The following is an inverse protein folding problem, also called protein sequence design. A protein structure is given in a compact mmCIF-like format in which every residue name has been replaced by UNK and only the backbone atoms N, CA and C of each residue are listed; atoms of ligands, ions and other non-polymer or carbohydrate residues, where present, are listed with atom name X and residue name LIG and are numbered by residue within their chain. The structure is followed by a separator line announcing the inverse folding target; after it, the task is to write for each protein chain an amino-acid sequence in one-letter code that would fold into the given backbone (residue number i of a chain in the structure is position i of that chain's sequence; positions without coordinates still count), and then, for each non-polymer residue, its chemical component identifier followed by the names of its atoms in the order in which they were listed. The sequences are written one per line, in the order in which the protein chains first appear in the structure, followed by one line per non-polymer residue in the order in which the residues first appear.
data_IF_328264402850
#
_entry.id   IF_328264402850
#
_cell.length_a   1.000
_cell.length_b   1.000
_cell.length_c   1.000
_cell.angle_alpha   90.00
_cell.angle_beta   90.00
_cell.angle_gamma   90.00
#
_symmetry.space_group_name_H-M   'P 1'
#
loop_
_entity.id
_entity.type
_entity.pdbx_description
1 polymer ?
#
# COMPACT_ATOMS: atom_id res chain seq x y z
N UNK A 1 -20.78 2.96 -0.89
CA UNK A 1 -20.85 4.04 -2.19
C UNK A 1 -20.36 4.26 -3.08
N UNK A 2 -20.20 3.95 -4.68
CA UNK A 2 -18.90 4.52 -5.50
C UNK A 2 -18.43 5.76 -5.26
N UNK A 3 -17.60 6.49 -5.19
CA UNK A 3 -17.31 7.53 -5.62
C UNK A 3 -17.75 8.28 -6.58
N UNK A 4 -18.51 7.53 -7.67
CA UNK A 4 -19.35 8.34 -8.47
C UNK A 4 -20.52 9.02 -8.03
N UNK A 5 -21.18 7.92 -7.19
CA UNK A 5 -22.22 8.51 -6.77
C UNK A 5 -22.89 9.25 -5.46
N UNK A 6 -21.42 10.07 -5.09
CA UNK A 6 -21.46 11.01 -4.06
C UNK A 6 -21.35 12.73 -3.95
N UNK A 7 -21.79 13.28 -3.88
CA UNK A 7 -21.86 15.16 -3.66
C UNK A 7 -20.17 15.08 -4.28
N UNK A 8 -20.62 15.75 -5.24
CA UNK A 8 -19.16 16.51 -5.59
C UNK A 8 -18.76 17.40 -4.38
N UNK A 9 -19.34 17.88 -3.69
CA UNK A 9 -18.61 18.39 -2.40
C UNK A 9 -17.91 17.92 -1.37
N UNK A 10 -18.54 16.46 -1.05
CA UNK A 10 -18.30 15.15 -0.54
C UNK A 10 -16.95 14.79 -1.26
N UNK A 11 -16.48 14.17 -2.43
CA UNK A 11 -15.31 14.35 -2.88
C UNK A 11 -14.21 15.87 -2.60
N UNK A 12 -14.53 17.05 -2.76
CA UNK A 12 -13.81 17.84 -2.57
C UNK A 12 -13.38 18.15 -1.40
N UNK A 13 -14.10 17.69 -0.16
CA UNK A 13 -14.18 17.49 1.62
C UNK A 13 -14.20 16.33 1.69
N UNK A 14 -13.45 15.34 1.62
CA UNK A 14 -13.59 13.60 2.45
C UNK A 14 -14.36 13.61 3.90
N UNK A 15 -13.97 14.67 4.35
CA UNK A 15 -14.33 14.59 6.00
C UNK A 15 -15.94 14.54 6.48
N UNK A 16 -16.20 14.87 5.39
CA UNK A 16 -18.09 15.15 5.26
C UNK A 16 -18.35 13.11 4.81
N UNK A 17 -17.80 12.46 4.39
CA UNK A 17 -17.86 11.31 3.99
C UNK A 17 -18.60 10.34 5.36
N UNK A 18 -19.64 9.96 5.33
CA UNK A 18 -20.28 8.43 6.07
C UNK A 18 -19.91 7.36 5.92
N UNK A 19 -19.24 6.39 6.59
CA UNK A 19 -19.36 5.40 6.10
C UNK A 19 -20.13 4.08 7.07
N UNK A 20 -20.49 3.09 6.41
CA UNK A 20 -20.71 1.99 7.10
C UNK A 20 -20.01 1.32 8.38
N UNK A 21 -20.57 1.08 9.22
CA UNK A 21 -20.33 0.04 10.33
C UNK A 21 -19.15 -0.62 9.51
N UNK A 22 -17.68 -0.59 10.19
CA UNK A 22 -17.34 -2.01 9.93
C UNK A 22 -18.16 -3.65 9.84
N UNK A 23 -17.44 -4.34 9.15
CA UNK A 23 -18.21 -5.97 8.77
C UNK A 23 -16.83 -6.48 7.98
N UNK A 24 -16.48 -7.59 8.82
CA UNK A 24 -15.87 -8.75 8.75
C UNK A 24 -16.30 -9.46 7.43
N UNK A 25 -17.65 -9.91 7.44
CA UNK A 25 -18.47 -10.42 6.28
C UNK A 25 -18.69 -9.37 5.45
N UNK A 26 -18.75 -8.54 5.55
CA UNK A 26 -18.91 -7.73 4.06
C UNK A 26 -17.60 -7.79 3.44
N UNK A 27 -16.38 -7.45 4.62
CA UNK A 27 -15.04 -7.41 3.76
C UNK A 27 -15.18 -8.31 3.39
N UNK A 28 -15.11 -9.90 3.93
CA UNK A 28 -14.63 -11.05 3.58
C UNK A 28 -15.33 -11.82 1.85
N UNK A 29 -16.84 -11.24 1.91
CA UNK A 29 -17.89 -11.74 0.84
C UNK A 29 -17.00 -10.93 -0.43
N UNK A 30 -17.15 -10.03 0.01
CA UNK A 30 -16.65 -8.70 -1.38
C UNK A 30 -14.83 -8.74 -2.20
N UNK A 31 -14.35 -9.35 -0.79
CA UNK A 31 -12.95 -9.00 -1.27
C UNK A 31 -12.71 -10.12 -2.05
N UNK A 32 -12.97 -11.72 -1.60
CA UNK A 32 -12.54 -13.03 -1.58
C UNK A 32 -13.21 -13.75 -2.17
N UNK A 33 -15.36 -13.70 -2.21
CA UNK A 33 -16.03 -14.44 -2.64
C UNK A 33 -15.27 -15.77 -2.17
N UNK A 34 -15.54 -16.22 -1.04
CA UNK A 34 -14.95 -17.62 -0.52
C UNK A 34 -15.92 -18.66 -1.03
N UNK A 35 -15.54 -20.17 -0.87
CA UNK A 35 -16.09 -21.12 -1.80
C UNK A 35 -16.25 -21.86 -0.35
N UNK A 36 -17.78 -22.74 -0.45
CA UNK A 36 -17.30 -23.91 0.32
C UNK A 36 -16.07 -24.86 0.71
N UNK A 37 -15.74 -24.88 2.01
CA UNK A 37 -14.97 -25.36 2.47
C UNK A 37 -13.77 -24.17 2.60
N UNK A 38 -13.55 -23.59 2.14
CA UNK A 38 -12.66 -22.40 2.46
C UNK A 38 -11.70 -21.77 3.81
N UNK A 39 -10.60 -22.80 4.17
CA UNK A 39 -9.68 -22.75 5.37
C UNK A 39 -8.96 -21.32 5.14
N UNK A 40 -9.84 -20.51 6.09
CA UNK A 40 -8.53 -19.43 6.79
C UNK A 40 -7.68 -19.46 8.21
N UNK A 41 -7.17 -18.31 8.00
CA UNK A 41 -6.12 -18.09 8.94
C UNK A 41 -5.80 -16.61 9.22
N UNK A 42 -4.88 -16.30 9.40
CA UNK A 42 -4.67 -14.84 10.27
C UNK A 42 -3.08 -14.98 10.83
N UNK A 43 -2.31 -14.16 10.13
CA UNK A 43 -0.98 -13.90 10.61
C UNK A 43 -0.34 -12.53 11.19
N UNK A 44 0.30 -12.75 12.34
CA UNK A 44 0.19 -11.37 12.78
C UNK A 44 1.59 -11.47 13.28
N UNK A 45 2.37 -9.88 13.01
CA UNK A 45 3.74 -9.60 13.30
C UNK A 45 4.08 -9.36 15.06
N UNK A 46 5.50 -10.25 15.34
CA UNK A 46 5.59 -9.78 16.83
C UNK A 46 6.87 -10.04 17.19
N UNK A 47 7.68 -9.04 18.48
CA UNK A 47 8.94 -8.41 18.22
C UNK A 47 9.29 -9.91 19.22
N UNK A 48 8.31 -9.99 19.88
CA UNK A 48 8.80 -11.30 21.22
C UNK A 48 7.70 -12.19 20.83
N UNK A 49 8.43 -13.10 20.31
CA UNK A 49 7.55 -14.53 19.60
C UNK A 49 6.94 -15.42 21.58
N UNK A 50 7.40 -15.15 22.39
CA UNK A 50 6.82 -15.79 23.65
C UNK A 50 5.63 -15.17 24.18
N UNK A 51 5.13 -14.14 23.30
CA UNK A 51 3.76 -13.10 23.93
C UNK A 51 2.91 -13.94 22.62
N UNK A 52 3.24 -14.73 21.63
CA UNK A 52 2.23 -15.24 21.15
C UNK A 52 1.60 -16.31 22.03
N UNK A 53 2.23 -16.93 23.24
CA UNK A 53 1.43 -18.19 23.88
C UNK A 53 0.43 -17.22 24.61
N UNK A 54 -0.93 -17.92 24.64
CA UNK A 54 -1.77 -17.79 25.49
C UNK A 54 -2.56 -16.27 25.22
N UNK A 55 -2.07 -15.96 24.17
CA UNK A 55 -2.12 -14.17 23.45
C UNK A 55 -1.72 -13.45 24.49
N UNK A 56 -0.36 -13.36 24.98
CA UNK A 56 0.38 -12.74 25.78
C UNK A 56 0.50 -11.22 25.31
N UNK A 57 0.40 -10.94 24.31
CA UNK A 57 0.27 -9.65 23.06
C UNK A 57 -0.87 -8.83 23.09
N UNK A 58 -1.61 -9.44 24.08
CA UNK A 58 -3.61 -8.55 24.17
C UNK A 58 -3.48 -7.54 25.31
N UNK A 59 -1.82 -8.07 26.32
CA UNK A 59 -1.83 -7.28 27.41
C UNK A 59 -0.52 -6.68 27.44
N UNK A 60 0.30 -6.93 26.45
CA UNK A 60 1.41 -5.96 26.09
C UNK A 60 0.99 -4.74 25.56
N UNK A 61 2.21 -3.22 25.61
CA UNK A 61 2.27 -2.42 24.87
C UNK A 61 3.00 -2.26 24.03
N UNK A 62 2.10 -1.29 23.15
CA UNK A 62 2.70 -1.29 21.62
C UNK A 62 2.40 -2.30 20.77
N UNK A 63 1.43 -3.49 20.82
CA UNK A 63 0.77 -4.39 20.08
C UNK A 63 -0.55 -3.44 19.61
N UNK A 64 -0.94 -2.80 19.40
CA UNK A 64 -2.19 -1.90 18.92
C UNK A 64 -2.63 -2.85 17.55
N UNK A 65 -1.93 -2.71 16.46
CA UNK A 65 -2.44 -3.60 15.28
C UNK A 65 -3.11 -4.96 15.17
N UNK A 66 -1.84 -5.57 16.04
CA UNK A 66 -2.45 -6.90 16.85
C UNK A 66 -3.74 -7.52 17.36
N UNK A 67 -4.19 -6.22 18.54
CA UNK A 67 -5.10 -6.72 19.35
C UNK A 67 -6.14 -5.87 18.09
N UNK A 68 -6.14 -5.16 17.48
CA UNK A 68 -7.28 -5.09 16.24
C UNK A 68 -7.46 -6.55 15.66
N UNK A 69 -6.18 -6.83 15.18
CA UNK A 69 -6.48 -8.12 14.18
C UNK A 69 -6.61 -9.22 15.39
N UNK A 70 -6.84 -9.80 16.31
CA UNK A 70 -7.50 -10.29 17.45
C UNK A 70 -9.07 -10.05 17.37
N UNK A 71 -9.41 -8.57 17.88
CA UNK A 71 -10.67 -8.30 18.08
C UNK A 71 -11.49 -8.32 17.06
N UNK A 72 -11.25 -7.71 16.04
CA UNK A 72 -11.81 -7.09 14.75
C UNK A 72 -12.12 -8.57 14.03
N UNK A 73 -10.48 -8.99 13.54
CA UNK A 73 -10.91 -10.54 12.91
C UNK A 73 -10.69 -11.84 13.15
N UNK A 74 -10.08 -12.11 14.26
CA UNK A 74 -10.43 -13.42 14.92
C UNK A 74 -11.13 -14.14 15.62
N UNK A 75 -11.74 -13.06 16.70
CA UNK A 75 -13.47 -13.29 17.27
C UNK A 75 -14.49 -13.52 16.35
N UNK A 76 -14.12 -12.81 15.33
CA UNK A 76 -15.32 -12.99 14.24
C UNK A 76 -15.33 -14.69 13.60
N UNK A 77 -13.75 -14.64 13.15
CA UNK A 77 -13.41 -16.01 12.09
C UNK A 77 -13.35 -17.34 13.26
N UNK A 78 -12.99 -17.31 14.45
CA UNK A 78 -12.86 -18.86 14.82
C UNK A 78 -13.98 -19.23 15.20
N UNK A 79 -14.06 -20.17 15.43
CA UNK A 79 -15.20 -21.59 16.25
C UNK A 79 -16.33 -21.59 14.96
N UNK A 80 -15.71 -21.00 13.61
CA UNK A 80 -16.56 -21.03 12.38
C UNK A 80 -17.90 -20.19 12.62
N UNK A 81 -17.13 -18.96 12.54
CA UNK A 81 -17.70 -17.77 12.62
C UNK A 81 -18.25 -17.23 11.35
N UNK A 82 -17.83 -17.56 10.06
CA UNK A 82 -18.04 -17.05 9.28
C UNK A 82 -18.17 -18.59 8.57
N UNK A 83 -19.38 -19.29 8.63
CA UNK A 83 -19.84 -20.70 8.69
C UNK A 83 -20.93 -20.25 7.32
N UNK A 84 -21.07 -19.52 7.34
CA UNK A 84 -22.31 -18.70 6.73
C UNK A 84 -21.96 -18.28 5.47
N UNK A 85 -20.15 -17.88 4.92
CA UNK A 85 -19.61 -17.82 4.03
C UNK A 85 -19.03 -19.22 3.35
N UNK A 86 -19.11 -20.22 3.81
CA UNK A 86 -18.65 -21.55 3.38
C UNK A 86 -17.34 -21.66 4.24
N UNK A 87 -16.86 -20.55 4.85
CA UNK A 87 -15.62 -20.48 5.50
C UNK A 87 -15.11 -21.31 6.70
N UNK A 88 -14.12 -22.07 6.51
CA UNK A 88 -13.49 -22.79 7.87
C UNK A 88 -12.49 -22.30 8.52
N UNK A 89 -11.86 -23.25 9.80
CA UNK A 89 -10.54 -22.38 10.48
C UNK A 89 -10.78 -21.13 11.04
N UNK A 90 -10.22 -20.15 11.06
CA UNK A 90 -10.22 -19.90 11.60
C UNK A 90 -8.87 -19.34 13.01
N UNK A 91 -7.43 -19.71 12.29
CA UNK A 91 -6.82 -19.96 13.11
C UNK A 91 -5.94 -18.47 13.71
N UNK A 92 -4.78 -18.25 14.38
CA UNK A 92 -4.29 -16.93 14.10
C UNK A 92 -2.59 -17.54 14.84
N UNK A 93 -1.47 -17.40 13.86
CA UNK A 93 -0.28 -17.27 14.15
C UNK A 93 0.74 -16.28 13.87
N UNK A 94 2.13 -15.94 14.65
CA UNK A 94 2.55 -14.87 14.42
C UNK A 94 4.05 -15.41 14.02
N UNK A 95 4.57 -14.19 13.39
CA UNK A 95 5.74 -14.03 12.82
C UNK A 95 6.80 -13.46 13.10
N UNK A 96 7.80 -13.48 13.05
CA UNK A 96 9.01 -12.29 13.66
C UNK A 96 8.63 -11.18 12.73
N UNK A 97 8.81 -10.06 13.69
CA UNK A 97 8.75 -8.84 12.71
C UNK A 97 9.48 -8.74 11.88
N UNK A 98 9.94 -8.01 10.87
CA UNK A 98 10.38 -7.76 9.44
C UNK A 98 11.61 -6.58 10.09
N UNK A 99 10.63 -5.60 10.57
CA UNK A 99 11.46 -3.38 10.76
C UNK A 99 11.28 -3.72 9.16
N UNK A 100 11.08 -3.96 8.45
CA UNK A 100 10.97 -3.00 7.02
C UNK A 100 9.60 -3.40 6.20
N UNK A 101 9.15 -2.49 5.52
CA UNK A 101 7.81 -2.70 4.30
C UNK A 101 8.71 -3.87 3.34
N UNK A 102 7.72 -4.63 2.83
CA UNK A 102 8.15 -5.61 2.31
C UNK A 102 9.32 -6.64 2.00
N UNK A 103 9.91 -7.12 3.09
CA UNK A 103 10.94 -8.01 3.26
C UNK A 103 10.63 -9.09 3.47
N UNK A 104 11.66 -9.93 2.85
CA UNK A 104 10.83 -11.43 2.57
C UNK A 104 10.47 -12.24 4.52
N UNK A 105 9.64 -13.03 4.74
CA UNK A 105 9.43 -13.57 5.78
C UNK A 105 10.08 -14.93 6.39
N UNK A 106 10.40 -14.33 7.59
CA UNK A 106 11.26 -15.92 8.37
C UNK A 106 9.62 -16.77 8.01
N UNK A 107 10.55 -18.28 7.50
CA UNK A 107 10.03 -19.55 7.37
C UNK A 107 9.36 -19.56 9.14
N UNK A 108 9.79 -19.09 10.11
CA UNK A 108 9.34 -20.00 11.53
C UNK A 108 7.76 -18.98 11.83
N UNK A 109 6.62 -19.42 12.48
CA UNK A 109 5.97 -19.20 13.26
C UNK A 109 5.50 -20.04 14.57
N UNK A 110 4.32 -18.75 14.90
CA UNK A 110 3.90 -19.63 16.53
C UNK A 110 2.67 -19.72 16.56
N UNK A 111 2.06 -20.76 17.19
CA UNK A 111 1.31 -20.80 17.10
C UNK A 111 0.25 -20.60 18.96
N UNK A 112 -0.65 -20.77 19.57
CA UNK A 112 -1.32 -19.98 21.00
C UNK A 112 -0.70 -20.68 21.89
N UNK A 113 -0.19 -22.15 21.48
CA UNK A 113 0.35 -22.75 22.73
C UNK A 113 1.90 -22.83 22.82
N UNK A 114 2.54 -21.29 21.92
CA UNK A 114 3.66 -21.48 22.11
C UNK A 114 4.39 -22.20 20.90
N UNK A 115 4.10 -22.97 20.45
CA UNK A 115 4.97 -24.17 19.11
C UNK A 115 5.47 -23.87 18.13
N UNK A 116 6.82 -23.69 17.75
CA UNK A 116 6.92 -23.26 16.29
C UNK A 116 6.74 -23.62 15.49
N UNK A 117 6.09 -23.37 14.25
CA UNK A 117 5.67 -23.94 12.72
C UNK A 117 6.49 -23.43 11.84
N UNK A 118 6.49 -23.49 10.77
CA UNK A 118 7.02 -23.32 9.85
C UNK A 118 5.80 -22.64 8.71
N UNK A 119 5.94 -21.43 7.90
CA UNK A 119 5.10 -21.12 7.42
C UNK A 119 4.92 -21.66 6.32
N UNK A 120 5.84 -22.15 5.65
CA UNK A 120 5.92 -22.84 4.03
C UNK A 120 5.08 -24.21 3.98
N UNK A 121 5.30 -25.15 5.41
CA UNK A 121 5.09 -26.49 5.23
C UNK A 121 3.60 -26.72 6.55
N UNK A 122 3.16 -25.95 7.18
CA UNK A 122 2.66 -26.16 8.35
C UNK A 122 1.26 -24.85 7.80
N UNK A 123 1.50 -23.48 7.24
CA UNK A 123 0.42 -22.44 7.00
C UNK A 123 0.17 -22.37 5.62
N UNK A 124 1.02 -21.96 4.70
CA UNK A 124 1.10 -22.01 3.52
C UNK A 124 0.21 -23.43 2.60
N UNK A 125 0.42 -24.26 2.84
CA UNK A 125 0.11 -25.69 2.24
C UNK A 125 -1.30 -25.88 3.19
N UNK A 126 -1.84 -25.29 3.65
CA UNK A 126 -2.71 -25.59 4.72
C UNK A 126 -4.14 -24.78 5.12
N UNK A 127 -3.82 -23.43 4.38
CA UNK A 127 -4.89 -22.60 4.79
C UNK A 127 -5.18 -21.99 3.14
N UNK A 128 -6.40 -21.74 2.47
CA UNK A 128 -7.14 -21.58 1.22
C UNK A 128 -6.29 -19.76 1.09
N UNK A 129 -6.83 -19.35 2.51
CA UNK A 129 -6.91 -18.12 2.42
C UNK A 129 -6.25 -17.33 3.80
N UNK A 130 -5.32 -16.68 3.56
CA UNK A 130 -3.95 -15.73 4.84
C UNK A 130 -4.88 -14.47 4.75
N UNK A 131 -5.05 -13.80 5.61
CA UNK A 131 -5.35 -12.45 6.40
C UNK A 131 -3.55 -12.05 7.05
N UNK A 132 -2.96 -11.53 6.16
CA UNK A 132 -1.68 -10.85 7.70
C UNK A 132 -1.88 -9.16 7.52
N UNK A 133 -2.16 -9.32 8.62
CA UNK A 133 -2.36 -8.11 9.86
C UNK A 133 -1.34 -8.04 11.12
N UNK A 134 -0.56 -6.62 10.12
CA UNK A 134 0.99 -6.94 10.78
C UNK A 134 1.48 -5.36 11.24
N UNK A 135 2.75 -4.68 11.53
CA UNK A 135 2.86 -3.65 11.80
C UNK A 135 3.88 -3.32 10.42
N UNK A 136 4.61 -3.83 9.58
CA UNK A 136 5.03 -3.50 8.24
C UNK A 136 4.53 -4.47 7.23
N UNK A 137 4.20 -3.85 6.52
CA UNK A 137 3.41 -4.67 4.68
C UNK A 137 4.53 -5.84 4.60
N UNK A 138 3.80 -7.30 4.25
CA UNK A 138 4.19 -8.22 3.88
C UNK A 138 3.49 -8.62 2.47
N UNK A 139 3.76 -7.44 1.57
CA UNK A 139 2.14 -7.81 0.25
C UNK A 139 3.78 -8.74 -0.51
N UNK A 140 3.93 -8.29 -0.82
CA UNK A 140 5.27 -8.59 -2.04
C UNK A 140 5.97 -9.87 -1.23
N UNK A 141 6.65 -10.59 -0.54
CA UNK A 141 6.67 -11.62 0.35
C UNK A 141 5.60 -12.80 0.10
N UNK A 142 4.12 -12.09 0.56
CA UNK A 142 3.27 -12.86 0.66
C UNK A 142 3.02 -13.08 -1.11
N UNK A 143 2.73 -12.40 -1.71
CA UNK A 143 2.09 -12.53 -3.67
C UNK A 143 3.06 -13.11 -3.95
N UNK A 144 4.72 -13.73 -3.39
CA UNK A 144 5.53 -14.46 -4.05
C UNK A 144 4.98 -16.10 -3.72
N UNK A 145 4.82 -15.64 -2.27
CA UNK A 145 4.19 -17.21 -1.42
C UNK A 145 3.00 -17.96 -2.47
N UNK A 146 2.04 -16.80 -2.37
CA UNK A 146 0.70 -17.29 -2.72
C UNK A 146 0.59 -18.01 -4.37
N UNK A 147 1.74 -17.60 -5.02
CA UNK A 147 2.19 -17.96 -6.47
C UNK A 147 2.55 -19.17 -6.06
N UNK A 148 4.06 -19.91 -5.09
CA UNK A 148 4.32 -20.71 -5.12
C UNK A 148 3.49 -21.83 -4.62
N UNK A 149 2.46 -21.56 -3.31
CA UNK A 149 1.80 -22.38 -2.66
C UNK A 149 0.35 -22.47 -3.22
N UNK A 150 -0.13 -21.51 -3.70
CA UNK A 150 -1.64 -21.98 -4.37
C UNK A 150 -2.61 -20.79 -3.70
N UNK A 151 -2.33 -20.86 -2.79
CA UNK A 151 -3.49 -19.53 -1.94
C UNK A 151 -3.64 -18.30 -2.37
N UNK A 152 -4.24 -17.87 -1.73
CA UNK A 152 -5.23 -15.83 -1.95
C UNK A 152 -4.88 -15.90 -0.48
N UNK A 153 -5.14 -14.08 -0.34
CA UNK A 153 -4.78 -13.61 0.99
C UNK A 153 -5.06 -12.18 0.55
N UNK A 154 -4.91 -11.50 1.64
CA UNK A 154 -4.78 -9.56 2.03
C UNK A 154 -3.96 -9.79 3.57
N UNK A 155 -3.16 -8.62 2.98
CA UNK A 155 -2.23 -7.52 4.01
C UNK A 155 -2.74 -6.72 4.01
N UNK A 156 -2.99 -6.46 5.91
CA UNK A 156 -3.25 -5.09 6.53
C UNK A 156 -2.77 -4.10 7.23
N UNK A 157 -1.75 -3.59 7.01
CA UNK A 157 -0.44 -3.36 7.94
C UNK A 157 -0.34 -1.91 8.66
N UNK A 158 -0.05 -1.50 9.13
CA UNK A 158 -0.65 -0.32 10.10
C UNK A 158 -2.01 -0.19 10.66
N UNK A 159 -2.76 -0.78 10.50
CA UNK A 159 -4.27 -1.11 10.90
C UNK A 159 -4.91 -0.33 12.17
N UNK A 160 -5.25 0.34 11.83
CA UNK A 160 -6.15 1.93 13.14
C UNK A 160 -7.64 1.86 12.84
N UNK A 161 -8.05 2.50 13.83
CA UNK A 161 -9.94 2.86 14.26
C UNK A 161 -10.12 3.11 12.91
N UNK A 162 -9.14 4.26 12.24
CA UNK A 162 -10.10 4.95 11.05
C UNK A 162 -9.80 4.28 9.57
N UNK A 163 -8.98 3.54 9.51
CA UNK A 163 -8.82 2.58 8.52
C UNK A 163 -9.74 1.25 8.59
N UNK A 164 -10.44 1.11 10.01
CA UNK A 164 -10.92 -0.42 9.93
C UNK A 164 -12.35 0.55 9.64
N UNK A 165 -12.86 1.69 10.26
CA UNK A 165 -14.17 2.29 9.97
C UNK A 165 -14.09 3.12 8.77
N UNK A 166 -13.54 3.12 8.04
CA UNK A 166 -13.33 4.22 6.12
C UNK A 166 -12.65 3.21 5.70
N UNK A 167 -11.60 2.80 5.39
CA UNK A 167 -11.05 2.08 3.91
C UNK A 167 -11.48 0.62 4.20
N UNK A 168 -11.34 -0.06 4.82
CA UNK A 168 -12.15 -1.53 5.35
C UNK A 168 -13.42 -1.76 5.50
N UNK A 169 -14.45 -0.18 5.54
CA UNK A 169 -15.61 -0.72 5.75
C UNK A 169 -16.58 -0.53 4.46
N UNK A 170 -15.81 -0.15 3.27
CA UNK A 170 -16.18 0.08 2.35
C UNK A 170 -16.73 -1.14 1.12
N UNK A 171 -17.08 -1.08 0.19
CA UNK A 171 -18.06 -1.90 -0.90
C UNK A 171 -16.89 -2.78 -1.90
N UNK A 172 -15.56 -3.71 -1.74
CA UNK A 172 -14.72 -3.18 -2.53
C UNK A 172 -15.27 -3.49 -4.33
N UNK A 173 -16.54 -4.22 -4.37
CA UNK A 173 -16.81 -4.28 -5.78
C UNK A 173 -17.17 -2.45 -6.59
N UNK A 174 -17.66 -1.73 -5.47
CA UNK A 174 -17.60 -0.32 -5.97
C UNK A 174 -15.83 0.18 -6.20
N UNK A 175 -15.11 0.83 -5.04
CA UNK A 175 -13.83 0.65 -4.85
C UNK A 175 -13.12 -0.04 -6.55
N UNK A 176 -13.16 -1.47 -6.99
CA UNK A 176 -12.94 -1.84 -7.57
C UNK A 176 -13.43 -1.25 -9.34
N UNK A 177 -14.34 -0.67 -9.25
CA UNK A 177 -14.89 -0.11 -10.46
C UNK A 177 -14.70 1.57 -10.52
N UNK A 178 -14.45 1.83 -9.64
CA UNK A 178 -13.54 3.27 -9.18
C UNK A 178 -12.45 3.09 -9.85
N UNK A 179 -11.35 2.26 -9.24
CA UNK A 179 -10.21 2.11 -9.65
C UNK A 179 -10.01 1.52 -11.03
N UNK A 180 -11.02 1.15 -11.76
CA UNK A 180 -11.07 0.41 -13.29
C UNK A 180 -11.39 2.29 -14.18
N UNK A 181 -12.06 3.25 -13.84
CA UNK A 181 -12.29 4.07 -14.77
C UNK A 181 -11.20 5.15 -14.20
N UNK A 182 -10.92 5.26 -13.30
CA UNK A 182 -9.16 6.42 -12.90
C UNK A 182 -8.51 5.35 -14.36
N UNK A 183 -8.16 4.33 -13.94
CA UNK A 183 -6.98 2.91 -14.73
C UNK A 183 -6.37 3.09 -16.17
N UNK A 184 -8.06 3.28 -16.65
CA UNK A 184 -8.71 4.16 -18.26
C UNK A 184 -8.36 4.92 -18.29
N UNK A 185 -9.07 5.99 -17.67
CA UNK A 185 -8.22 7.68 -18.11
C UNK A 185 -6.94 7.70 -18.26
N UNK A 186 -5.78 6.85 -17.73
CA UNK A 186 -4.70 7.09 -17.43
C UNK A 186 -3.89 5.89 -18.24
N UNK A 187 -4.75 4.39 -18.67
CA UNK A 187 -3.83 3.56 -19.39
C UNK A 187 -3.08 4.62 -20.71
N UNK A 188 -1.96 3.86 -21.06
CA UNK A 188 -1.01 4.32 -22.18
C UNK A 188 -0.48 5.12 -22.36
N UNK A 189 -0.30 5.72 -20.68
CA UNK A 189 0.52 7.28 -20.35
C UNK A 189 2.00 7.01 -21.35
N UNK A 190 2.48 8.12 -22.23
CA UNK A 190 4.17 8.02 -22.51
C UNK A 190 4.81 8.28 -20.94
N UNK A 191 4.75 9.10 -20.69
CA UNK A 191 5.30 10.36 -19.15
C UNK A 191 4.42 10.54 -17.79
N UNK A 192 4.76 10.89 -17.17
CA UNK A 192 4.51 11.91 -16.04
C UNK A 192 4.91 13.03 -15.59
N UNK A 193 5.00 14.06 -15.48
CA UNK A 193 5.23 15.11 -14.58
C UNK A 193 4.91 15.09 -13.97
N UNK A 194 5.40 15.94 -12.42
CA UNK A 194 5.02 16.30 -11.01
C UNK A 194 5.82 17.30 -10.61
N UNK A 195 5.25 18.58 -10.42
CA UNK A 195 6.17 20.10 -10.29
C UNK A 195 5.54 20.20 -8.39
N UNK A 196 6.77 20.25 -7.89
CA UNK A 196 6.84 20.37 -6.74
C UNK A 196 7.01 21.97 -6.16
N UNK A 197 6.15 22.73 -5.56
CA UNK A 197 6.23 24.00 -5.38
C UNK A 197 6.89 24.09 -3.43
N UNK A 198 8.01 24.45 -3.53
CA UNK A 198 8.64 24.46 -2.02
C UNK A 198 8.13 25.77 -1.50
N UNK A 199 8.48 26.47 0.01
CA UNK A 199 7.77 27.31 0.36
C UNK A 199 8.80 28.53 0.07
N UNK A 200 10.39 28.53 -0.20
CA UNK A 200 10.77 29.41 -1.07
C UNK A 200 10.63 29.51 -2.62
N UNK A 201 9.25 29.30 -2.75
CA UNK A 201 9.19 29.82 -3.99
C UNK A 201 9.75 28.86 -5.27
N UNK A 202 10.99 27.79 -5.21
CA UNK A 202 11.56 27.05 -6.13
C UNK A 202 10.18 26.31 -6.35
N UNK A 203 10.33 25.94 -7.26
CA UNK A 203 9.88 24.50 -8.15
C UNK A 203 11.11 23.57 -8.51
N UNK A 204 10.66 22.65 -8.17
CA UNK A 204 11.26 20.98 -8.57
C UNK A 204 10.44 19.86 -9.34
N UNK A 205 10.40 19.62 -10.25
CA UNK A 205 9.94 18.39 -11.44
C UNK A 205 10.71 17.40 -11.12
N UNK A 206 10.15 16.37 -11.53
CA UNK A 206 10.09 14.86 -11.30
C UNK A 206 9.41 14.17 -12.74
N UNK A 207 10.38 13.64 -13.70
CA UNK A 207 9.53 13.22 -14.84
C UNK A 207 9.79 11.68 -14.83
N UNK A 208 8.67 10.83 -15.08
CA UNK A 208 8.82 9.60 -15.12
C UNK A 208 8.80 8.80 -16.18
N UNK A 209 9.14 8.20 -17.43
CA UNK A 209 8.80 7.60 -18.38
C UNK A 209 7.77 6.51 -17.93
N UNK A 210 6.88 5.93 -19.03
CA UNK A 210 6.09 5.06 -18.73
C UNK A 210 6.20 3.89 -19.96
N UNK A 211 6.78 4.94 -20.76
CA UNK A 211 6.51 4.20 -22.45
C UNK A 211 5.48 2.97 -23.49
N UNK A 212 3.95 3.79 -22.93
CA UNK A 212 2.87 3.21 -23.16
C UNK A 212 2.30 2.19 -22.71
N UNK A 213 2.80 1.78 -21.36
CA UNK A 213 2.47 0.68 -20.78
C UNK A 213 0.82 0.61 -20.14
N UNK A 214 0.35 -0.40 -20.24
CA UNK A 214 -0.73 -0.44 -19.32
C UNK A 214 -0.94 0.10 -17.63
N UNK A 215 -1.75 0.99 -17.64
CA UNK A 215 -1.93 0.95 -15.83
C UNK A 215 -2.53 -0.18 -15.21
N UNK A 216 -1.90 -0.05 -13.97
CA UNK A 216 -2.65 -1.08 -13.32
C UNK A 216 -3.10 -0.57 -12.19
N UNK A 217 -4.21 -1.09 -11.28
CA UNK A 217 -4.66 -0.94 -10.24
C UNK A 217 -4.68 -1.77 -9.21
N UNK A 218 -4.09 -1.62 -8.11
CA UNK A 218 -4.70 -1.86 -6.71
C UNK A 218 -5.99 -1.82 -6.05
N UNK A 219 -6.90 -3.04 -6.28
CA UNK A 219 -8.49 -3.04 -6.21
C UNK A 219 -9.00 -3.51 -5.34
N UNK A 220 -8.52 -4.50 -4.60
CA UNK A 220 -9.04 -4.69 -3.18
C UNK A 220 -9.62 -6.49 -3.88
N UNK A 221 -9.61 -6.70 -4.78
CA UNK A 221 -10.61 -7.75 -5.15
C UNK A 221 -9.77 -8.95 -5.39
N UNK A 222 -10.44 -10.31 -4.44
CA UNK A 222 -8.56 -11.29 -4.54
C UNK A 222 -9.43 -12.40 -4.89
N UNK A 223 -10.37 -12.49 -6.01
CA UNK A 223 -11.37 -13.80 -6.32
C UNK A 223 -11.26 -15.19 -7.19
N UNK A 224 -11.72 -15.73 -7.46
CA UNK A 224 -11.78 -17.01 -8.35
C UNK A 224 -10.57 -18.20 -7.55
N UNK A 225 -9.55 -18.61 -8.78
CA UNK A 225 -8.52 -19.81 -8.28
C UNK A 225 -7.50 -19.29 -8.03
N UNK A 226 -7.32 -17.96 -8.72
CA UNK A 226 -5.63 -17.39 -9.23
C UNK A 226 -5.18 -17.37 -7.73
N UNK A 227 -3.91 -17.80 -7.65
CA UNK A 227 -3.61 -17.27 -6.00
C UNK A 227 -3.03 -15.75 -5.95
N UNK A 228 -2.99 -15.30 -5.13
CA UNK A 228 -3.28 -13.71 -5.55
C UNK A 228 -3.20 -12.94 -3.77
N UNK A 229 -2.79 -11.61 -3.57
CA UNK A 229 -2.95 -11.32 -2.51
C UNK A 229 -3.06 -9.35 -2.78
N UNK A 230 -4.09 -9.48 -2.07
CA UNK A 230 -4.50 -8.02 -1.57
C UNK A 230 -4.21 -7.14 -0.80
N UNK A 231 -3.80 -6.10 -1.16
CA UNK A 231 -2.99 -4.93 -0.27
C UNK A 231 -4.06 -4.12 0.08
N UNK A 232 -4.62 -4.04 1.46
CA UNK A 232 -6.06 -3.46 2.24
C UNK A 232 -5.85 -2.19 3.14
N UNK A 233 -5.84 -1.72 3.28
CA UNK A 233 -7.30 -0.67 2.28
C UNK A 233 -6.75 -0.47 1.31
N UNK A 234 -7.56 -0.79 -0.21
CA UNK A 234 -7.30 -0.88 -1.63
C UNK A 234 -7.66 0.58 -2.63
N UNK A 235 -7.61 0.70 -3.03
CA UNK A 235 -8.17 1.86 -4.52
C UNK A 235 -6.89 2.56 -4.87
N UNK A 236 -6.05 1.87 -5.67
CA UNK A 236 -5.16 3.24 -6.01
C UNK A 236 -4.81 2.62 -7.80
N UNK A 237 -4.53 3.27 -8.52
CA UNK A 237 -3.80 3.11 -10.03
C UNK A 237 -2.41 3.52 -10.26
N UNK A 238 -1.84 2.60 -10.29
CA UNK A 238 -0.06 2.77 -10.52
C UNK A 238 0.77 2.26 -11.39
N UNK A 239 2.00 2.62 -12.02
CA UNK A 239 2.93 2.67 -12.71
C UNK A 239 4.07 1.74 -12.03
N UNK A 240 4.76 1.18 -12.87
CA UNK A 240 6.09 1.09 -12.66
C UNK A 240 6.85 1.93 -13.83
N UNK A 241 7.91 2.63 -13.31
CA UNK A 241 8.43 3.65 -13.78
C UNK A 241 9.43 2.97 -15.15
N UNK A 242 9.78 3.50 -16.13
CA UNK A 242 11.09 2.51 -17.08
C UNK A 242 12.23 3.56 -17.06
N UNK A 243 11.76 4.59 -16.98
CA UNK A 243 12.96 6.04 -16.73
C UNK A 243 12.52 6.73 -15.89
N UNK A 244 13.53 7.79 -15.17
CA UNK A 244 13.22 8.73 -14.80
C UNK A 244 13.78 9.58 -14.04
N UNK A 245 13.62 11.14 -14.16
CA UNK A 245 14.68 12.12 -14.19
C UNK A 245 14.07 13.48 -13.22
N UNK A 246 15.29 14.31 -12.85
CA UNK A 246 14.72 15.35 -11.92
C UNK A 246 14.54 15.40 -10.76
N UNK A 247 13.99 16.09 -10.10
CA UNK A 247 13.67 16.23 -9.02
C UNK A 247 12.83 15.96 -8.08
N UNK A 248 12.91 15.46 -6.74
CA UNK A 248 11.40 16.10 -6.09
C UNK A 248 11.87 16.03 -4.52
N UNK A 249 11.35 17.01 -3.45
CA UNK A 249 11.23 17.04 -1.93
C UNK A 249 10.55 15.68 -1.39
N UNK A 250 11.46 15.64 -0.44
CA UNK A 250 11.33 13.92 0.81
C UNK A 250 11.10 14.96 2.17
N UNK A 251 9.77 14.79 2.89
CA UNK A 251 10.03 14.55 4.30
C UNK A 251 10.31 13.93 4.77
N UNK A 252 11.57 13.37 5.40
CA UNK A 252 11.89 11.97 6.85
C UNK A 252 11.35 12.18 7.82
N UNK A 253 11.14 10.99 8.62
CA UNK A 253 10.51 10.61 9.58
C UNK A 253 11.14 11.56 11.02
N UNK A 254 12.02 12.17 10.85
CA UNK A 254 11.94 13.22 11.97
C UNK A 254 12.19 14.59 11.74
N UNK A 255 11.07 14.69 10.80
CA UNK A 255 11.03 16.21 10.45
C UNK A 255 12.15 16.72 9.21
N UNK A 256 13.38 16.61 8.83
CA UNK A 256 14.03 16.87 7.79
C UNK A 256 13.57 16.82 6.76
N UNK A 257 14.12 17.80 5.95
CA UNK A 257 13.58 17.70 4.62
C UNK A 257 14.71 18.16 3.51
N UNK A 258 14.59 17.14 2.56
CA UNK A 258 15.72 17.48 1.48
C UNK A 258 14.98 17.05 0.07
N UNK A 259 15.87 17.26 -0.78
CA UNK A 259 15.55 17.52 -2.60
C UNK A 259 16.44 15.88 -2.79
N UNK A 260 15.69 15.52 -3.35
CA UNK A 260 16.66 14.44 -4.15
C UNK A 260 16.68 14.42 -5.09
N UNK A 261 17.81 14.15 -5.90
CA UNK A 261 18.51 14.35 -7.29
C UNK A 261 17.78 12.91 -7.67
N UNK A 262 17.09 12.63 -9.06
CA UNK A 262 17.11 11.50 -9.70
C UNK A 262 17.80 11.41 -11.39
N UNK A 263 18.62 10.22 -11.51
CA UNK A 263 19.03 10.15 -13.05
C UNK A 263 18.97 8.64 -13.26
N UNK A 264 18.30 8.48 -14.22
CA UNK A 264 18.51 6.89 -14.97
C UNK A 264 17.46 6.38 -14.29
N UNK A 265 16.73 6.72 -13.71
CA UNK A 265 15.39 5.37 -12.48
C UNK A 265 15.57 5.55 -11.48
N UNK A 266 17.49 6.36 -11.25
CA UNK A 266 17.92 6.02 -9.84
C UNK A 266 17.90 7.38 -9.18
N UNK A 267 17.56 7.46 -7.60
CA UNK A 267 18.09 8.79 -6.79
C UNK A 267 19.47 8.70 -6.43
N UNK A 268 20.76 9.25 -7.41
CA UNK A 268 21.91 9.89 -6.92
C UNK A 268 22.02 10.53 -5.67
N UNK A 269 21.92 11.24 -4.99
CA UNK A 269 21.72 11.87 -3.81
C UNK A 269 20.62 12.71 -3.17
N UNK A 270 20.67 13.34 -1.94
CA UNK A 270 19.92 13.77 -1.28
C UNK A 270 20.95 15.31 -0.45
N UNK A 271 19.92 16.76 -0.94
CA UNK A 271 20.52 17.86 -0.56
C UNK A 271 19.62 18.23 0.87
N UNK A 272 20.58 18.86 2.09
CA UNK A 272 19.00 19.49 2.71
C UNK A 272 19.00 20.55 2.41
N UNK A 273 17.33 20.87 2.75
CA UNK A 273 16.87 22.17 2.64
C UNK A 273 16.51 22.33 3.98
N UNK A 274 16.15 21.86 4.97
CA UNK A 274 15.72 22.14 6.38
C UNK A 274 15.84 20.86 7.30
N UNK A 275 16.33 20.67 8.44
CA UNK A 275 16.52 19.86 9.51
C UNK A 275 17.77 19.51 9.74
N UNK A 276 18.09 18.03 9.82
CA UNK A 276 18.96 17.37 10.14
C UNK A 276 20.19 17.15 8.91
N UNK A 277 21.62 17.34 8.90
CA UNK A 277 22.07 17.02 8.21
C UNK A 277 22.67 15.70 8.42
N UNK A 278 22.47 14.68 9.40
CA UNK A 278 22.72 13.68 9.32
C UNK A 278 21.91 12.47 8.95
N UNK A 279 20.83 12.69 8.67
CA UNK A 279 19.53 12.34 8.48
C UNK A 279 20.05 12.10 6.73
N UNK A 280 20.38 13.15 6.26
CA UNK A 280 20.91 13.35 4.61
C UNK A 280 21.98 12.65 4.15
N UNK A 281 23.35 12.98 5.20
CA UNK A 281 24.41 11.76 5.15
C UNK A 281 24.25 10.55 5.60
N UNK A 282 23.31 10.18 5.94
CA UNK A 282 23.26 8.90 6.23
C UNK A 282 22.01 8.04 4.98
N UNK A 283 21.20 8.57 4.26
CA UNK A 283 20.39 8.17 3.29
C UNK A 283 21.09 8.86 1.86
N UNK A 284 22.13 9.58 1.65
CA UNK A 284 23.25 9.22 1.34
C UNK A 284 24.22 8.65 0.99
N UNK A 285 24.65 7.86 1.98
CA UNK A 285 25.71 6.94 3.06
C UNK A 285 24.91 5.55 2.31
N UNK A 286 23.69 5.54 2.24
CA UNK A 286 22.79 4.04 2.07
C UNK A 286 22.67 4.02 0.51
N UNK A 287 22.08 5.15 -0.19
CA UNK A 287 22.38 5.06 -1.97
C UNK A 287 23.70 4.91 -2.02
N UNK A 288 24.84 5.18 -2.14
CA UNK A 288 26.08 5.12 -2.53
C UNK A 288 26.40 3.70 -1.88
N UNK A 289 25.89 3.25 -0.44
CA UNK A 289 26.61 1.53 -0.49
C UNK A 289 25.73 0.88 -1.46
N UNK A 290 24.29 1.27 -1.33
CA UNK A 290 23.77 0.13 -2.01
C UNK A 290 22.43 0.97 -2.92
N UNK A 291 23.08 1.17 -4.46
CA UNK A 291 22.65 2.02 -5.34
C UNK A 291 20.48 1.49 -5.58
N UNK A 292 20.62 0.29 -5.43
CA UNK A 292 19.07 -0.20 -6.20
C UNK A 292 18.47 -0.03 -4.51
N UNK A 293 18.60 0.21 -2.93
CA UNK A 293 17.45 1.26 -2.46
C UNK A 293 16.99 2.43 -2.89
N UNK A 294 17.65 3.21 -3.87
CA UNK A 294 17.48 4.27 -4.48
C UNK A 294 17.00 4.61 -6.17
N UNK A 295 16.20 3.17 -6.32
CA UNK A 295 15.41 2.57 -7.73
C UNK A 295 14.26 3.18 -7.92
N UNK A 296 13.71 3.91 -8.56
CA UNK A 296 12.24 4.19 -8.68
C UNK A 296 11.01 2.82 -8.86
N UNK A 297 10.33 2.16 -8.09
CA UNK A 297 9.88 1.19 -8.31
C UNK A 297 8.06 1.53 -9.05
N UNK A 298 7.61 2.63 -8.23
CA UNK A 298 6.47 2.25 -8.87
C UNK A 298 6.05 4.41 -8.53
N UNK A 299 5.38 4.85 -9.27
CA UNK A 299 4.05 5.78 -9.12
C UNK A 299 2.93 4.92 -9.06
N UNK A 300 2.33 6.00 -7.99
CA UNK A 300 0.82 5.34 -7.88
C UNK A 300 0.15 6.54 -7.32
N UNK A 301 -1.17 6.55 -7.49
CA UNK A 301 -2.25 7.75 -7.55
C UNK A 301 -3.89 6.97 -6.62
N UNK A 302 -4.02 7.87 -5.46
CA UNK A 302 -5.04 7.60 -4.30
C UNK A 302 -6.62 7.40 -5.28
N UNK A 303 -7.75 6.71 -4.89
CA UNK A 303 -8.94 6.92 -6.45
C UNK A 303 -9.58 6.98 -5.37
N UNK A 304 -9.75 6.81 -4.17
CA UNK A 304 -10.77 6.43 -2.88
C UNK A 304 -10.87 8.10 -2.39
N UNK A 305 -12.05 8.47 -2.17
CA UNK A 305 -12.64 9.55 -0.66
C UNK A 305 -12.53 8.99 0.17
N UNK A 306 -11.82 9.21 0.98
CA UNK A 306 -11.40 8.65 2.26
C UNK A 306 -10.50 9.30 3.01
N UNK A 307 -11.58 9.31 4.81
CA UNK A 307 -10.77 10.58 6.13
C UNK A 307 -8.74 9.98 6.15
N UNK A 308 -8.00 11.15 6.68
CA UNK A 308 -6.67 11.11 6.67
C UNK A 308 -6.70 10.28 7.87
N UNK A 309 -6.09 9.11 7.51
CA UNK A 309 -5.75 8.43 9.08
C UNK A 309 -4.50 7.72 10.14
N UNK A 310 -3.69 8.63 8.92
CA UNK A 310 -2.32 8.85 9.75
C UNK A 310 -1.29 7.46 9.14
N UNK A 311 -1.49 6.67 8.75
CA UNK A 311 -0.93 5.35 8.20
C UNK A 311 -1.14 5.19 6.50
N UNK A 312 0.02 5.07 5.82
CA UNK A 312 0.13 5.65 4.79
C UNK A 312 -0.23 4.62 3.54
N UNK A 313 -0.76 3.36 4.25
CA UNK A 313 -1.60 2.36 3.90
C UNK A 313 -2.55 2.73 3.36
N UNK A 314 -3.63 3.02 3.82
CA UNK A 314 -4.67 4.61 3.83
C UNK A 314 -4.42 5.63 3.02
N UNK A 315 -3.56 6.69 3.15
CA UNK A 315 -3.49 7.97 2.77
C UNK A 315 -3.14 7.97 1.29
N UNK A 316 -2.25 6.85 0.92
CA UNK A 316 -1.77 6.93 -0.26
C UNK A 316 -3.17 6.25 -1.19
N UNK A 317 -4.13 6.12 -0.52
CA UNK A 317 -5.29 5.27 -1.61
C UNK A 317 -6.07 7.00 -1.62
N UNK A 318 -6.01 7.94 -1.41
CA UNK A 318 -6.92 9.03 -1.09
C UNK A 318 -6.80 9.95 -2.34
N UNK A 319 -8.45 10.13 -3.05
CA UNK A 319 -7.93 11.05 -4.25
C UNK A 319 -7.30 12.21 -4.41
N UNK A 320 -6.43 12.64 -5.11
CA UNK A 320 -5.59 14.36 -5.28
C UNK A 320 -4.41 13.25 -4.65
N UNK A 321 -4.19 12.12 -3.63
CA UNK A 321 -2.65 12.30 -3.69
C UNK A 321 -1.89 11.47 -4.87
N UNK A 322 -0.96 11.52 -4.60
CA UNK A 322 0.05 10.35 -5.30
C UNK A 322 1.56 10.24 -4.58
N UNK A 323 2.35 9.18 -4.60
CA UNK A 323 3.49 8.62 -4.28
C UNK A 323 4.32 8.34 -5.09
N UNK A 324 5.78 7.98 -4.57
CA UNK A 324 6.71 7.43 -5.47
C UNK A 324 7.53 6.30 -4.46
N UNK A 325 7.88 5.05 -4.86
CA UNK A 325 7.98 4.18 -4.09
C UNK A 325 9.63 4.14 -4.49
N UNK A 326 10.27 3.26 -3.98
CA UNK A 326 11.90 2.99 -4.21
C UNK A 326 11.71 1.96 -3.54
N UNK A 327 13.23 1.03 -4.19
CA UNK A 327 13.36 -0.86 -4.14
C UNK A 327 12.63 -1.36 -4.53
N UNK A 328 12.39 -2.53 -4.35
CA UNK A 328 11.94 -4.01 -4.91
C UNK A 328 10.28 -3.49 -5.73
N UNK A 329 10.08 -3.92 -6.63
CA UNK A 329 9.05 -3.85 -7.31
C UNK A 329 8.55 -5.24 -8.18
N UNK A 330 9.16 -6.57 -8.01
CA UNK A 330 8.60 -7.28 -8.30
C UNK A 330 7.16 -7.54 -8.19
N UNK A 331 6.49 -7.35 -6.87
CA UNK A 331 4.92 -7.70 -7.04
C UNK A 331 3.99 -6.90 -7.62
N UNK A 332 4.74 -5.93 -7.96
CA UNK A 332 4.25 -4.99 -8.90
C UNK A 332 4.40 -4.92 -10.68
N UNK A 333 5.07 -5.98 -10.82
CA UNK A 333 5.58 -6.25 -12.03
C UNK A 333 6.70 -5.85 -12.61
N UNK A 334 7.25 -4.99 -11.77
CA UNK A 334 8.73 -4.71 -12.15
C UNK A 334 9.81 -5.68 -12.19
N UNK A 335 10.90 -5.16 -12.13
CA UNK A 335 12.28 -5.99 -12.48
C UNK A 335 13.28 -6.27 -11.73
N UNK A 336 13.19 -5.15 -10.23
CA UNK A 336 13.65 -5.23 -9.12
C UNK A 336 13.13 -6.28 -7.82
N UNK A 337 14.32 -7.60 -8.08
CA UNK A 337 13.88 -8.34 -7.31
C UNK A 337 14.98 -8.85 -5.46
N UNK A 338 14.61 -9.08 -4.74
CA UNK A 338 15.46 -8.80 -3.55
C UNK A 338 16.92 -8.91 -3.98
N UNK A 339 17.59 -10.34 -4.65
CA UNK A 339 18.90 -10.65 -5.11
C UNK A 339 19.87 -9.82 -5.87
N UNK A 340 19.03 -8.39 -6.03
CA UNK A 340 19.52 -7.24 -6.61
C UNK A 340 20.33 -6.44 -5.36
N UNK A 341 19.93 -6.37 -4.24
CA UNK A 341 20.37 -5.73 -3.41
C UNK A 341 21.54 -6.16 -2.58
N UNK A 342 22.39 -5.36 -2.10
CA UNK A 342 23.80 -5.61 -1.72
C UNK A 342 23.45 -6.44 -0.27
N UNK A 343 22.26 -6.35 0.48
CA UNK A 343 21.77 -7.04 1.66
C UNK A 343 20.25 -7.11 1.69
N UNK A 344 20.12 -8.07 1.93
CA UNK A 344 18.87 -8.50 2.02
C UNK A 344 17.81 -7.47 3.00
N UNK A 345 18.03 -7.33 4.14
CA UNK A 345 17.45 -5.87 4.31
C UNK A 345 17.79 -4.58 3.84
N UNK A 346 18.05 -4.43 2.61
CA UNK A 346 17.71 -3.28 1.97
C UNK A 346 17.10 -3.53 1.11
N UNK A 347 16.28 -5.01 0.67
CA UNK A 347 15.04 -5.44 -0.03
C UNK A 347 13.54 -4.44 -0.01
N UNK A 348 13.47 -3.58 0.71
CA UNK A 348 12.52 -2.90 1.00
C UNK A 348 11.87 -2.47 -0.14
N UNK A 349 10.70 -2.32 -0.55
CA UNK A 349 9.67 -1.24 -0.57
C UNK A 349 8.96 -0.19 0.12
N UNK A 350 9.43 0.72 -0.28
CA UNK A 350 9.74 2.00 0.45
C UNK A 350 8.43 3.28 0.01
N UNK A 351 7.47 3.50 0.24
CA UNK A 351 7.01 4.48 -0.29
C UNK A 351 7.01 6.29 0.14
N UNK A 352 6.77 7.04 -0.37
CA UNK A 352 7.17 8.13 -0.18
C UNK A 352 5.97 8.81 -0.76
N UNK A 353 5.10 8.65 -0.09
CA UNK A 353 3.97 9.45 -0.02
C UNK A 353 3.79 11.92 -0.29
N UNK A 354 2.98 11.54 -0.88
CA UNK A 354 2.76 12.99 -1.03
C UNK A 354 1.47 13.79 -1.12
N UNK A 355 1.12 13.97 0.38
CA UNK A 355 -0.10 14.41 0.91
C UNK A 355 -0.27 15.65 1.77
N UNK A 356 -1.23 16.32 1.89
CA UNK A 356 -0.96 17.77 2.32
C UNK A 356 -0.77 17.74 3.97
N UNK A 357 -0.96 16.75 4.72
CA UNK A 357 -1.00 16.57 5.57
C UNK A 357 0.13 15.89 6.46
N UNK A 358 1.03 15.07 5.39
CA UNK A 358 2.25 14.28 5.31
C UNK A 358 3.10 15.48 5.03
N UNK A 359 2.97 16.22 4.04
CA UNK A 359 3.99 16.98 3.45
C UNK A 359 3.41 18.27 3.32
N UNK A 360 3.30 18.86 4.61
CA UNK A 360 2.84 20.48 4.85
C UNK A 360 4.01 21.40 4.19
N UNK A 361 4.80 21.33 4.12
CA UNK A 361 6.50 22.27 3.51
C UNK A 361 6.45 22.42 2.03
N UNK A 362 5.41 21.79 1.46
CA UNK A 362 6.21 21.75 -0.34
C UNK A 362 4.09 21.17 -0.51
N UNK A 363 3.83 21.88 -1.87
CA UNK A 363 2.66 21.44 -2.36
C UNK A 363 2.82 20.53 -3.77
N UNK A 364 2.32 19.41 -3.94
CA UNK A 364 2.19 18.96 -5.68
C UNK A 364 1.39 20.60 -6.13
N UNK A 365 2.20 21.16 -6.97
CA UNK A 365 1.53 22.06 -7.70
C UNK A 365 0.43 21.64 -9.00
N UNK A 366 0.66 20.84 -9.67
CA UNK A 366 0.36 19.93 -10.90
C UNK A 366 1.31 18.69 -11.22
N UNK A 367 0.37 17.69 -11.59
CA UNK A 367 0.46 16.42 -12.25
C UNK A 367 0.34 16.46 -13.28
N UNK A 368 1.36 16.25 -14.66
CA UNK A 368 0.78 16.05 -16.04
C UNK A 368 0.97 14.64 -16.54
N UNK A 369 0.07 13.99 -17.11
CA UNK A 369 0.39 12.65 -17.55
C UNK A 369 0.20 13.70 -19.57
N UNK A 370 1.61 12.42 -20.09
CA UNK A 370 1.36 12.81 -21.41
C UNK A 370 0.94 11.28 -22.36
N UNK A 371 0.29 11.52 -23.08
CA UNK A 371 0.22 10.29 -24.42
C UNK A 371 -0.14 10.79 -26.04
N UNK A 372 1.13 10.65 -26.76
CA UNK A 372 1.18 11.06 -28.02
C UNK A 372 1.69 12.32 -27.65
N UNK A 373 0.78 13.62 -28.58
CA UNK A 373 0.69 14.96 -28.47
C UNK A 373 -0.38 15.11 -27.50
N UNK A 374 -1.19 14.51 -26.57
CA UNK A 374 -2.35 15.17 -25.68
C UNK A 374 -1.68 15.23 -24.29
N UNK A 375 -1.87 16.12 -23.65
CA UNK A 375 -1.50 16.45 -22.06
C UNK A 375 -2.86 16.74 -21.34
N UNK A 376 -2.73 15.83 -20.38
CA UNK A 376 -4.06 16.00 -19.08
C UNK A 376 -3.27 15.97 -17.90
N UNK A 377 -4.18 17.31 -17.00
CA UNK A 377 -3.79 17.35 -15.86
C UNK A 377 -4.50 16.47 -15.14
N UNK A 378 -3.84 15.61 -13.66
CA UNK A 378 -4.05 14.73 -13.28
C UNK A 378 -4.36 15.17 -12.14
N UNK A 379 -3.66 15.94 -11.20
CA UNK A 379 -3.71 16.88 -9.99
C UNK A 379 -3.28 18.12 -10.28
N UNK A 380 -4.05 18.95 -9.28
CA UNK A 380 -4.07 20.26 -8.94
C UNK A 380 -4.15 20.58 -7.20
N UNK A 381 -3.12 21.10 -6.69
CA UNK A 381 -2.91 21.26 -5.50
C UNK A 381 -3.61 20.16 -4.42
N UNK A 382 -3.17 19.23 -4.51
CA UNK A 382 -3.53 17.83 -3.74
C UNK A 382 -4.74 18.08 -3.99
N UNK A 383 -5.17 18.01 -5.40
CA UNK A 383 -6.97 17.85 -5.77
C UNK A 383 -7.00 17.18 -7.11
N UNK A 384 -8.17 16.35 -7.37
CA UNK A 384 -8.18 15.41 -8.65
C UNK A 384 -8.75 16.80 -9.42
N UNK A 385 -8.23 16.77 -10.78
CA UNK A 385 -8.59 17.45 -11.77
C UNK A 385 -10.02 17.08 -12.23
N UNK A 386 -10.48 18.38 -13.61
CA UNK A 386 -11.71 18.07 -14.26
C UNK A 386 -11.89 16.53 -14.95
N UNK A 387 -10.54 16.66 -15.47
CA UNK A 387 -9.95 15.31 -16.12
C UNK A 387 -9.77 14.07 -15.46
N UNK A 388 -9.99 13.35 -14.06
CA UNK A 388 -10.31 12.52 -13.29
C UNK A 388 -11.88 12.49 -12.72
N UNK A 389 -12.42 13.62 -12.56
CA UNK A 389 -13.63 13.88 -12.03
C UNK A 389 -14.58 13.33 -13.17
N UNK A 390 -14.57 13.94 -14.46
CA UNK A 390 -15.17 13.47 -15.64
C UNK A 390 -15.15 11.58 -15.65
N UNK A 391 -13.95 11.12 -15.36
CA UNK A 391 -13.70 9.63 -15.81
C UNK A 391 -14.34 9.21 -14.87
N UNK A 392 -14.09 9.92 -13.57
CA UNK A 392 -14.81 8.79 -12.16
C UNK A 392 -16.81 8.92 -12.45
N UNK A 393 -17.35 9.61 -12.96
CA UNK A 393 -18.36 10.76 -13.50
C UNK A 393 -18.85 10.14 -14.51
N UNK A 394 -18.43 9.34 -15.32
CA UNK A 394 -18.45 8.72 -16.82
C UNK A 394 -19.13 9.67 -17.88
N UNK A 395 -18.16 10.92 -17.45
CA UNK A 395 -18.42 11.81 -18.52
C UNK A 395 -17.58 12.33 -19.94
N UNK A 396 -16.22 11.47 -19.87
CA UNK A 396 -14.97 11.33 -20.66
C UNK A 396 -15.61 10.75 -22.19
#
# INVERSE_FOLDING_TARGET
MSVASLDPDIIMNPEKREFPEFSLERLLSTVFEPTEGCKVCILIDLEDMSLMEGYGFLDAEGHEVQKKAYEEFYLGLKDGGMSNLGMTGGDIFAFPMTYGSNLDLSDECYDVEGKLLSLDRDIYTEYDLILCISTFSATAPLTAKAKEFGFRGATMHGLNDVILNSGLAVDYNEVSADAEKLRLAMDKADSVEIDFALEDGRVLTAWLGLDGQNAQKSHGLCRGHNPDIANLPAGEVYFVPVDARGQFPMKYEDGTLGVLEVVDRNIISSTLIEGNQETIDAHNARLADDPMTGTLGELGFGTQVLPVSGADIQDEKVLGTCHLATGRDDHLGGDIVPDMFKKHENSTHDDILFAPHKTPNFNISQVRMKRGDQEEILIENFRPSQYLLDALLGQS
#
